data_IF_443279784396
#
_entry.id   IF_443279784396
#
_cell.length_a   1.000
_cell.length_b   1.000
_cell.length_c   1.000
_cell.angle_alpha   90.00
_cell.angle_beta   90.00
_cell.angle_gamma   90.00
#
_symmetry.space_group_name_H-M   'P 1'
#
loop_
_entity.id
_entity.type
_entity.pdbx_description
1 polymer ?
#
# COMPACT_ATOMS: atom_id res chain seq x y z
N UNK A 1 22.68 -25.17 54.36
CA UNK A 1 21.74 -25.19 53.08
C UNK A 1 21.88 -23.65 52.86
N UNK A 2 22.94 -23.30 51.75
CA UNK A 2 22.76 -21.53 51.65
C UNK A 2 21.76 -21.40 50.30
N UNK A 3 20.83 -20.36 50.95
CA UNK A 3 19.91 -20.02 50.11
C UNK A 3 20.78 -18.72 48.92
N UNK A 4 20.95 -19.20 47.79
CA UNK A 4 21.00 -18.15 47.04
C UNK A 4 20.28 -17.73 46.67
N UNK A 5 20.29 -15.55 46.91
CA UNK A 5 19.93 -14.77 46.88
C UNK A 5 19.65 -14.33 45.48
N UNK A 6 18.36 -14.11 44.93
CA UNK A 6 17.98 -14.32 44.03
C UNK A 6 18.45 -12.69 43.58
N UNK A 7 19.52 -12.21 42.60
CA UNK A 7 19.83 -10.68 42.68
C UNK A 7 18.53 -10.15 41.84
N UNK A 8 17.97 -9.12 42.68
CA UNK A 8 17.01 -8.15 41.88
C UNK A 8 17.45 -7.27 40.79
N UNK A 9 16.36 -7.20 39.88
CA UNK A 9 17.03 -6.29 38.76
C UNK A 9 16.36 -4.62 39.61
N UNK A 10 17.85 -3.91 38.87
CA UNK A 10 17.38 -2.89 39.89
C UNK A 10 16.97 -1.83 38.46
N UNK A 11 16.58 -0.85 39.63
CA UNK A 11 15.20 -0.01 39.27
C UNK A 11 15.57 0.39 38.13
N UNK A 12 16.62 1.36 38.18
CA UNK A 12 17.78 2.10 36.83
C UNK A 12 17.56 0.90 35.40
N UNK A 13 17.63 -0.31 36.03
CA UNK A 13 17.94 -1.12 34.50
C UNK A 13 16.37 -1.67 33.78
N UNK A 14 15.18 -1.77 34.41
CA UNK A 14 14.15 -1.63 33.96
C UNK A 14 13.42 0.42 33.15
N UNK A 15 14.33 0.70 33.94
CA UNK A 15 13.66 2.14 33.41
C UNK A 15 14.44 2.46 31.97
N UNK A 16 15.72 2.24 31.87
CA UNK A 16 16.54 2.07 30.47
C UNK A 16 15.79 1.51 29.42
N UNK A 17 15.33 -0.23 29.67
CA UNK A 17 14.79 -0.94 28.90
C UNK A 17 13.05 -0.48 28.47
N UNK A 18 12.88 0.49 29.14
CA UNK A 18 11.53 1.24 29.02
C UNK A 18 11.40 2.06 28.56
N UNK A 19 12.64 3.12 28.42
CA UNK A 19 13.07 4.42 27.57
C UNK A 19 13.54 3.72 25.64
N UNK A 20 14.82 2.92 26.15
CA UNK A 20 14.59 2.26 24.41
C UNK A 20 13.80 1.66 23.87
N UNK A 21 12.60 0.85 24.81
CA UNK A 21 11.39 0.61 23.47
C UNK A 21 10.40 1.66 23.00
N UNK A 22 10.44 2.36 24.13
CA UNK A 22 9.61 3.56 23.76
C UNK A 22 10.23 4.77 22.40
N UNK A 23 11.56 4.59 22.32
CA UNK A 23 12.22 5.42 21.39
C UNK A 23 11.82 4.31 20.01
N UNK A 24 11.96 3.13 20.11
CA UNK A 24 12.36 2.52 19.01
C UNK A 24 10.73 2.40 18.40
N UNK A 25 9.51 2.76 18.97
CA UNK A 25 8.16 2.79 18.61
C UNK A 25 8.15 3.80 17.91
N UNK A 26 8.31 5.17 18.50
CA UNK A 26 8.59 6.23 17.87
C UNK A 26 9.30 6.79 16.78
N UNK A 27 10.18 5.82 16.10
CA UNK A 27 11.07 5.60 15.00
C UNK A 27 9.98 5.02 14.02
N UNK A 28 9.25 3.46 14.43
CA UNK A 28 8.68 3.09 13.20
C UNK A 28 7.67 3.82 13.14
N UNK A 29 6.94 4.70 14.23
CA UNK A 29 5.34 6.04 13.43
C UNK A 29 6.16 6.82 12.64
N UNK A 30 7.77 7.26 12.88
CA UNK A 30 8.11 8.25 12.06
C UNK A 30 8.47 7.90 10.75
N UNK A 31 9.12 6.98 10.19
CA UNK A 31 9.08 5.71 9.80
C UNK A 31 7.78 5.82 8.82
N UNK A 32 6.69 5.04 9.36
CA UNK A 32 5.24 4.92 8.49
C UNK A 32 4.75 6.52 7.87
N UNK A 33 4.89 7.54 8.68
CA UNK A 33 4.35 9.09 8.22
C UNK A 33 4.76 9.71 7.23
N UNK A 34 7.00 9.62 6.97
CA UNK A 34 8.05 9.66 5.84
C UNK A 34 7.02 8.82 4.58
N UNK A 35 7.38 7.43 4.83
CA UNK A 35 6.70 6.90 3.86
C UNK A 35 5.59 6.97 3.10
N UNK A 36 4.49 7.48 3.59
CA UNK A 36 3.50 8.18 3.98
C UNK A 36 3.28 9.56 2.75
N UNK A 37 4.17 10.35 3.45
CA UNK A 37 3.89 11.51 2.39
C UNK A 37 4.97 11.65 0.93
N UNK A 38 5.99 10.71 1.52
CA UNK A 38 6.40 10.91 0.11
C UNK A 38 5.72 10.08 -1.31
N UNK A 39 4.89 9.05 -0.91
CA UNK A 39 3.56 8.73 -1.54
C UNK A 39 3.01 9.38 -2.32
N UNK A 40 2.58 10.91 -1.73
CA UNK A 40 2.23 11.99 -2.38
C UNK A 40 2.47 12.81 -3.01
N UNK A 41 4.16 12.78 -2.89
CA UNK A 41 4.96 14.35 -3.31
C UNK A 41 5.48 13.32 -4.89
N UNK A 42 5.02 12.48 -5.42
CA UNK A 42 5.31 11.92 -6.77
C UNK A 42 4.86 12.44 -7.89
N UNK A 43 5.87 12.94 -8.60
CA UNK A 43 5.83 13.17 -10.11
C UNK A 43 4.79 12.00 -11.13
N UNK A 44 3.68 12.46 -11.93
CA UNK A 44 2.99 11.89 -12.40
C UNK A 44 4.46 11.15 -13.63
N UNK A 45 4.37 10.21 -14.12
CA UNK A 45 5.22 9.78 -15.38
C UNK A 45 4.32 9.60 -16.59
N UNK A 46 4.83 10.14 -17.43
CA UNK A 46 3.76 9.46 -19.29
C UNK A 46 4.27 8.23 -19.59
N UNK A 47 3.57 7.35 -20.16
CA UNK A 47 3.72 6.52 -20.87
C UNK A 47 2.53 5.96 -22.16
N UNK A 48 3.58 5.87 -23.37
CA UNK A 48 3.06 5.80 -24.38
C UNK A 48 2.40 4.00 -24.45
N UNK A 49 1.64 3.92 -24.91
CA UNK A 49 1.20 2.03 -24.71
C UNK A 49 0.52 2.39 -26.56
N UNK A 50 1.56 1.57 -27.09
CA UNK A 50 1.01 1.42 -28.67
C UNK A 50 0.59 -0.22 -29.11
N UNK A 51 -0.25 -0.43 -29.78
CA UNK A 51 -0.74 -1.37 -30.19
C UNK A 51 -1.29 -2.51 -29.10
N UNK A 52 -1.74 -2.29 -28.12
CA UNK A 52 -2.19 -3.21 -26.89
C UNK A 52 -3.94 -3.94 -27.85
N UNK A 53 -3.39 -5.15 -27.94
CA UNK A 53 -4.54 -6.10 -29.07
C UNK A 53 -5.59 -6.02 -28.24
N UNK A 54 -6.76 -5.63 -28.06
CA UNK A 54 -7.96 -6.14 -27.60
C UNK A 54 -8.96 -6.73 -28.13
N UNK A 55 -9.87 -7.49 -27.26
CA UNK A 55 -11.11 -8.38 -28.39
C UNK A 55 -12.17 -6.97 -28.25
N UNK A 56 -12.70 -7.33 -29.27
CA UNK A 56 -13.87 -6.51 -29.81
C UNK A 56 -14.40 -5.25 -29.09
N UNK A 57 -14.40 -4.18 -29.03
CA UNK A 57 -14.98 -3.24 -28.09
C UNK A 57 -16.26 -2.90 -28.97
N UNK A 58 -17.40 -3.20 -28.15
CA UNK A 58 -18.68 -3.35 -28.59
C UNK A 58 -18.86 -2.16 -26.91
N UNK A 59 -20.62 -2.18 -26.84
CA UNK A 59 -21.35 -1.17 -26.46
C UNK A 59 -21.01 -1.81 -24.43
N UNK A 60 -20.53 -2.97 -24.51
CA UNK A 60 -20.07 -3.16 -22.86
C UNK A 60 -18.65 -2.75 -22.84
N UNK A 61 -17.73 -2.45 -23.63
CA UNK A 61 -16.87 -1.70 -23.23
C UNK A 61 -15.77 -2.80 -23.35
N UNK A 62 -14.10 -2.40 -22.93
CA UNK A 62 -13.19 -2.77 -22.74
C UNK A 62 -11.84 -2.12 -21.80
N UNK A 63 -11.67 -2.76 -21.03
CA UNK A 63 -10.67 -2.51 -19.92
C UNK A 63 -9.23 -2.81 -20.26
N UNK A 64 -8.45 -1.42 -20.22
CA UNK A 64 -6.79 -1.58 -20.66
C UNK A 64 -6.15 -2.64 -19.28
N UNK A 65 -5.62 -3.37 -19.64
CA UNK A 65 -4.77 -4.70 -18.53
C UNK A 65 -3.90 -3.72 -17.81
N UNK A 66 -3.42 -2.48 -18.09
CA UNK A 66 -2.89 -1.89 -17.11
C UNK A 66 -3.61 -0.59 -16.13
N UNK A 67 -4.54 -0.91 -15.87
CA UNK A 67 -5.74 0.30 -14.73
C UNK A 67 -5.40 -0.13 -13.42
N UNK A 68 -4.42 -1.35 -13.15
CA UNK A 68 -4.54 -1.59 -11.75
C UNK A 68 -3.40 -1.33 -10.82
N UNK A 69 -2.39 -0.95 -11.71
CA UNK A 69 -1.20 -0.94 -10.76
C UNK A 69 -0.69 0.71 -10.85
N UNK A 70 -0.71 0.85 -9.37
CA UNK A 70 -0.16 2.28 -8.94
C UNK A 70 -1.49 3.33 -10.26
N UNK A 71 -2.10 3.12 -10.16
CA UNK A 71 -3.58 4.26 -10.91
C UNK A 71 -2.96 5.01 -12.17
N UNK A 72 -3.67 4.89 -13.37
CA UNK A 72 -3.43 5.38 -14.42
C UNK A 72 -4.45 6.65 -13.63
N UNK A 73 -3.66 8.20 -13.62
CA UNK A 73 -4.57 8.92 -12.73
C UNK A 73 -5.06 9.96 -13.91
N UNK A 74 -4.84 9.04 -15.50
CA UNK A 74 -5.24 10.03 -16.48
C UNK A 74 -4.99 8.57 -18.12
N UNK A 75 -6.06 8.42 -18.55
CA UNK A 75 -6.05 7.43 -19.81
C UNK A 75 -6.33 8.49 -20.75
N UNK A 76 -5.23 8.53 -21.91
CA UNK A 76 -6.17 9.43 -23.20
C UNK A 76 -5.80 8.62 -24.68
N UNK A 77 -7.08 8.29 -24.80
CA UNK A 77 -7.02 7.39 -26.51
C UNK A 77 -6.13 8.28 -27.52
N UNK A 78 -5.51 7.73 -28.05
CA UNK A 78 -4.32 8.39 -29.02
C UNK A 78 -4.89 7.66 -30.46
N UNK A 79 -5.41 6.45 -30.64
CA UNK A 79 -5.78 5.64 -31.84
C UNK A 79 -5.99 4.10 -31.65
N UNK A 80 -6.69 3.86 -32.61
CA UNK A 80 -7.48 2.88 -32.57
C UNK A 80 -7.50 2.27 -34.13
N UNK A 81 -7.57 1.08 -34.46
CA UNK A 81 -7.30 0.50 -35.93
C UNK A 81 -7.45 -0.88 -35.49
N UNK A 82 -8.46 -1.49 -36.49
CA UNK A 82 -8.63 -2.87 -37.05
C UNK A 82 -7.46 -2.97 -38.26
N UNK A 83 -6.74 -4.26 -37.58
CA UNK A 83 -5.83 -4.75 -38.14
C UNK A 83 -5.11 -3.69 -39.03
N UNK A 84 -4.83 -3.33 -40.14
CA UNK A 84 -4.64 -2.12 -41.01
C UNK A 84 -5.92 -0.89 -41.12
N UNK A 85 -6.54 -0.89 -40.91
CA UNK A 85 -7.77 0.32 -40.96
C UNK A 85 -7.33 1.38 -39.78
N UNK A 86 -7.13 2.52 -40.03
CA UNK A 86 -7.30 3.45 -38.63
C UNK A 86 -8.86 3.96 -38.67
N UNK A 87 -9.67 3.49 -37.51
CA UNK A 87 -10.51 3.86 -36.95
C UNK A 87 -10.70 5.09 -36.57
N UNK A 88 -11.64 6.02 -37.15
CA UNK A 88 -12.40 7.33 -36.29
C UNK A 88 -12.50 7.66 -34.97
N UNK A 89 -11.41 8.25 -33.99
CA UNK A 89 -11.06 8.22 -32.43
C UNK A 89 -12.83 8.72 -32.18
N UNK A 90 -13.68 9.80 -32.60
CA UNK A 90 -14.43 10.47 -32.24
C UNK A 90 -15.38 9.04 -32.04
N UNK A 91 -15.32 7.56 -32.65
CA UNK A 91 -16.73 6.64 -32.04
C UNK A 91 -16.23 5.99 -30.85
N UNK A 92 -15.19 6.43 -29.92
CA UNK A 92 -14.62 5.69 -29.03
C UNK A 92 -14.36 6.67 -27.77
N UNK A 93 -14.92 6.44 -26.51
CA UNK A 93 -14.76 7.28 -25.43
C UNK A 93 -13.81 6.51 -24.56
N UNK A 94 -13.02 7.02 -24.04
CA UNK A 94 -12.22 6.30 -23.01
C UNK A 94 -12.56 7.14 -21.39
N UNK A 95 -12.58 6.31 -20.67
CA UNK A 95 -13.10 6.76 -18.89
C UNK A 95 -11.48 7.01 -18.73
N UNK A 96 -11.17 8.49 -18.49
CA UNK A 96 -9.93 8.72 -17.97
C UNK A 96 -9.34 8.46 -16.73
N UNK A 97 -10.15 8.12 -16.11
CA UNK A 97 -9.94 7.61 -14.46
C UNK A 97 -9.78 6.07 -14.75
N UNK A 98 -10.54 5.18 -15.37
CA UNK A 98 -10.37 3.70 -14.90
C UNK A 98 -9.80 3.06 -16.80
N UNK A 99 -9.82 3.70 -17.37
CA UNK A 99 -8.47 3.54 -18.78
C UNK A 99 -10.02 2.23 -19.08
N UNK A 100 -11.35 2.87 -19.35
CA UNK A 100 -12.55 1.64 -19.72
C UNK A 100 -12.94 2.64 -21.03
N UNK A 101 -12.92 1.67 -22.53
CA UNK A 101 -13.02 2.13 -23.72
C UNK A 101 -14.55 1.85 -24.08
N UNK A 102 -15.22 2.41 -24.29
CA UNK A 102 -16.65 2.03 -24.88
C UNK A 102 -16.72 2.75 -26.53
N UNK A 103 -17.00 2.21 -27.34
CA UNK A 103 -17.77 2.51 -28.49
C UNK A 103 -18.82 3.16 -28.81
N UNK A 104 -18.82 4.69 -28.94
CA UNK A 104 -20.29 5.40 -28.76
C UNK A 104 -21.35 4.94 -30.11
N UNK A 105 -20.87 4.14 -31.28
CA UNK A 105 -22.10 3.91 -32.13
C UNK A 105 -21.58 2.48 -32.06
N UNK A 106 -22.29 1.42 -32.78
CA UNK A 106 -22.03 0.32 -32.88
C UNK A 106 -21.31 -0.19 -34.06
N UNK A 107 -19.69 0.02 -34.01
CA UNK A 107 -19.05 0.28 -35.00
C UNK A 107 -19.14 -1.21 -35.56
N UNK A 108 -19.72 -1.47 -36.59
CA UNK A 108 -20.35 -2.18 -37.45
C UNK A 108 -19.14 -3.57 -37.24
N UNK A 109 -18.55 -4.13 -36.50
CA UNK A 109 -17.30 -5.09 -37.23
C UNK A 109 -17.44 -6.37 -35.78
N UNK A 110 -18.81 -6.30 -35.34
CA UNK A 110 -19.23 -7.86 -34.14
C UNK A 110 -18.26 -8.55 -34.37
N UNK A 111 -17.15 -9.12 -33.44
CA UNK A 111 -16.22 -9.91 -33.34
C UNK A 111 -14.68 -9.83 -33.82
N UNK A 112 -14.57 -8.62 -34.21
CA UNK A 112 -13.28 -8.59 -34.61
C UNK A 112 -12.66 -7.94 -33.49
N UNK A 113 -10.86 -8.28 -33.69
CA UNK A 113 -10.20 -7.56 -32.46
C UNK A 113 -9.57 -6.30 -33.09
N UNK A 114 -9.66 -5.67 -32.34
CA UNK A 114 -8.83 -4.36 -32.32
C UNK A 114 -7.88 -3.62 -31.74
N UNK A 115 -6.59 -2.99 -32.22
CA UNK A 115 -5.48 -2.61 -31.68
C UNK A 115 -5.88 -1.22 -31.40
N UNK A 116 -5.79 -1.00 -29.75
CA UNK A 116 -5.89 0.02 -29.17
C UNK A 116 -4.11 1.02 -28.88
N UNK A 117 -3.96 2.42 -29.16
CA UNK A 117 -3.00 2.75 -28.29
C UNK A 117 -3.51 4.15 -27.79
N UNK A 118 -3.22 4.19 -26.49
CA UNK A 118 -3.15 5.02 -25.57
C UNK A 118 -2.36 5.95 -24.74
N UNK A 119 -2.29 6.81 -24.27
CA UNK A 119 -1.04 7.19 -23.18
C UNK A 119 -1.97 7.25 -21.60
N UNK A 120 -1.36 6.58 -20.99
CA UNK A 120 -1.38 6.76 -19.60
C UNK A 120 -0.36 7.25 -18.62
N UNK A 121 -1.26 8.40 -17.57
CA UNK A 121 0.17 9.29 -16.72
C UNK A 121 -0.67 8.09 -15.39
N UNK A 122 0.78 7.19 -15.32
CA UNK A 122 0.75 6.71 -14.12
C UNK A 122 2.09 6.74 -12.83
N UNK A 123 1.70 6.96 -12.06
CA UNK A 123 2.87 7.02 -10.80
C UNK A 123 3.94 5.89 -11.16
N UNK A 124 4.93 6.68 -11.38
CA UNK A 124 6.46 5.80 -11.98
C UNK A 124 6.85 4.38 -10.67
N UNK A 125 7.67 3.54 -11.10
CA UNK A 125 8.05 2.85 -10.37
C UNK A 125 8.21 3.31 -8.53
N UNK A 126 8.69 3.89 -8.34
CA UNK A 126 8.44 4.65 -6.81
C UNK A 126 7.25 4.33 -6.56
N UNK A 127 6.19 4.20 -7.19
CA UNK A 127 4.71 3.94 -6.08
C UNK A 127 4.38 2.44 -6.36
N UNK A 128 4.83 1.82 -7.02
CA UNK A 128 5.12 0.05 -7.14
C UNK A 128 5.74 -0.24 -5.87
N UNK A 129 7.06 0.63 -5.66
CA UNK A 129 7.74 0.14 -4.81
C UNK A 129 7.11 0.74 -3.55
N UNK A 130 6.49 1.87 -3.04
CA UNK A 130 5.66 2.33 -2.08
C UNK A 130 4.32 1.43 -1.57
N UNK A 131 3.81 1.02 -2.64
CA UNK A 131 2.39 0.28 -2.33
C UNK A 131 3.05 -1.53 -1.89
N UNK A 132 4.43 -2.00 -2.35
CA UNK A 132 4.75 -3.59 -2.01
C UNK A 132 5.40 -2.36 -0.97
N UNK A 133 6.22 -1.88 -0.32
CA UNK A 133 6.58 -1.88 1.30
C UNK A 133 4.62 -1.41 1.96
N UNK A 134 4.21 -1.09 1.76
CA UNK A 134 2.50 -0.93 2.36
C UNK A 134 2.13 -1.62 2.59
N UNK A 135 2.27 -2.67 1.39
CA UNK A 135 1.48 -4.67 1.43
C UNK A 135 2.14 -5.39 2.45
N UNK A 136 3.06 -4.87 2.70
CA UNK A 136 4.49 -5.89 2.92
C UNK A 136 4.22 -5.31 4.79
N UNK A 137 3.90 -3.92 5.16
CA UNK A 137 3.64 -3.25 6.66
C UNK A 137 1.84 -4.03 6.91
N UNK A 138 1.26 -3.95 6.08
CA UNK A 138 -0.55 -4.48 6.04
C UNK A 138 -0.14 -5.56 5.94
N UNK A 139 0.45 -6.65 5.96
CA UNK A 139 0.53 -8.08 5.89
C UNK A 139 0.79 -8.34 7.11
N UNK A 140 2.03 -7.30 8.29
CA UNK A 140 1.86 -7.80 9.26
C UNK A 140 1.42 -6.98 10.55
N UNK A 141 0.28 -6.77 10.14
CA UNK A 141 -0.56 -6.08 10.94
C UNK A 141 -0.85 -6.93 12.13
N UNK A 142 -0.46 -8.25 11.89
CA UNK A 142 -0.51 -9.27 13.41
C UNK A 142 0.51 -9.55 13.91
N UNK A 143 1.69 -8.41 13.12
CA UNK A 143 3.11 -9.09 13.98
C UNK A 143 2.86 -7.69 14.64
N UNK A 144 2.62 -6.31 14.33
CA UNK A 144 2.42 -4.78 15.16
C UNK A 144 1.50 -4.92 16.12
N UNK A 145 0.41 -5.49 15.72
CA UNK A 145 -0.91 -6.23 16.88
C UNK A 145 -0.17 -6.93 18.19
N UNK A 146 0.61 -8.12 17.69
CA UNK A 146 1.19 -8.90 18.46
C UNK A 146 2.06 -8.25 19.28
N UNK A 147 2.72 -7.72 18.64
CA UNK A 147 4.59 -6.52 19.62
C UNK A 147 3.24 -5.49 20.18
N UNK A 148 2.43 -4.95 20.20
CA UNK A 148 1.83 -4.19 21.04
C UNK A 148 1.12 -4.45 22.41
N UNK A 149 0.30 -5.39 22.06
CA UNK A 149 -0.09 -6.35 22.78
C UNK A 149 1.02 -7.27 23.57
N UNK A 150 2.26 -7.49 23.48
CA UNK A 150 3.11 -7.98 24.34
C UNK A 150 3.84 -7.32 25.03
N UNK A 151 3.88 -6.01 24.37
CA UNK A 151 4.46 -4.19 25.16
C UNK A 151 3.48 -4.37 26.65
N UNK A 152 2.17 -4.46 26.06
CA UNK A 152 1.33 -3.89 26.96
C UNK A 152 1.08 -5.30 28.46
N UNK A 153 1.60 -6.44 27.85
CA UNK A 153 0.87 -7.09 28.69
C UNK A 153 2.49 -7.13 29.91
N UNK A 154 3.67 -6.82 29.19
CA UNK A 154 4.55 -6.47 29.73
C UNK A 154 4.88 -5.75 30.56
N UNK A 155 4.23 -4.69 30.44
CA UNK A 155 4.05 -2.94 31.27
C UNK A 155 3.21 -3.39 32.61
N UNK A 156 1.92 -4.46 31.82
CA UNK A 156 0.92 -4.50 33.19
C UNK A 156 1.57 -5.63 33.95
N UNK A 157 2.28 -6.64 33.96
CA UNK A 157 3.10 -7.15 34.25
C UNK A 157 4.04 -6.86 35.32
N UNK A 158 4.97 -5.73 35.00
CA UNK A 158 5.69 -4.87 35.45
C UNK A 158 5.01 -4.29 36.75
N UNK A 159 3.93 -3.89 36.57
CA UNK A 159 3.28 -2.73 37.46
C UNK A 159 2.87 -3.68 38.69
N UNK A 160 2.25 -4.64 38.40
CA UNK A 160 1.72 -5.69 38.89
C UNK A 160 3.32 -6.21 40.27
N UNK A 161 4.09 -6.62 39.60
CA UNK A 161 5.11 -7.28 40.17
C UNK A 161 5.62 -5.66 41.14
N UNK A 162 5.75 -5.20 40.84
CA UNK A 162 6.61 -3.98 41.57
C UNK A 162 5.37 -3.78 42.52
N UNK A 163 4.06 -3.63 42.31
CA UNK A 163 2.92 -3.39 42.91
C UNK A 163 2.84 -4.63 44.54
N UNK A 164 3.24 -5.75 44.27
CA UNK A 164 3.57 -7.01 45.26
C UNK A 164 4.72 -6.86 45.71
N UNK A 165 5.74 -6.67 45.58
CA UNK A 165 7.21 -6.20 46.20
C UNK A 165 7.48 -4.92 46.71
N UNK A 166 6.75 -3.95 46.75
CA UNK A 166 6.95 -2.44 47.17
C UNK A 166 5.44 -2.84 48.20
N UNK A 167 4.18 -2.91 47.78
CA UNK A 167 3.05 -2.75 48.66
C UNK A 167 2.81 -3.96 50.09
N UNK A 168 4.19 -4.68 49.83
CA UNK A 168 4.15 -5.79 51.14
C UNK A 168 4.63 -5.38 52.22
N UNK A 169 5.61 -4.02 52.63
CA UNK A 169 6.29 -3.84 53.55
C UNK A 169 5.64 -3.09 54.79
N UNK A 170 4.37 -2.77 54.72
CA UNK A 170 3.30 -1.83 55.08
C UNK A 170 2.59 -2.59 56.11
N UNK A 171 2.85 -3.56 57.28
CA UNK A 171 1.55 -4.35 58.08
C UNK A 171 2.83 -4.64 58.70
N UNK A 172 2.61 -3.72 60.11
CA UNK A 172 2.93 -4.39 61.52
C UNK A 172 1.74 -4.86 62.00
#
# INVERSE_FOLDING_TARGET
MKLKQRKGIELNQAFVAVLILVLVAVLIIVAIVIFSTLKTTQSNESQAIANESTSAINTTGYSVVNSTDCGGNSYVLTFVSNETISLPLDNFVMNSATGFINGSTAVENGSQSVNVSYTNNHRGATCVASENMITQFATYPALIGLVGTIIFLALVIGVLVASFVFGGKGRV
#
